data_IF_959437918859
#
_entry.id   IF_959437918859
#
_cell.length_a   1.000
_cell.length_b   1.000
_cell.length_c   1.000
_cell.angle_alpha   90.00
_cell.angle_beta   90.00
_cell.angle_gamma   90.00
#
_symmetry.space_group_name_H-M   'P 1'
#
loop_
_entity.id
_entity.type
_entity.pdbx_description
1 polymer ?
#
# COMPACT_ATOMS: atom_id res chain seq x y z
N UNK A 1 50.89 -13.74 -18.58
CA UNK A 1 49.53 -14.00 -19.32
C UNK A 1 48.81 -14.57 -18.39
N UNK A 2 47.88 -13.79 -17.89
CA UNK A 2 46.74 -14.20 -16.87
C UNK A 2 45.48 -14.48 -17.82
N UNK A 3 45.16 -16.20 -17.98
CA UNK A 3 44.09 -16.65 -18.58
C UNK A 3 42.79 -16.22 -17.45
N UNK A 4 41.97 -15.26 -18.44
CA UNK A 4 40.94 -14.79 -17.99
C UNK A 4 39.58 -16.31 -17.98
N UNK A 5 39.76 -17.16 -17.16
CA UNK A 5 39.30 -18.27 -17.40
C UNK A 5 37.62 -18.20 -17.39
N UNK A 6 37.13 -17.41 -17.45
CA UNK A 6 35.59 -17.21 -17.32
C UNK A 6 35.46 -15.85 -18.47
N UNK A 7 34.76 -16.17 -19.80
CA UNK A 7 34.48 -15.88 -20.83
C UNK A 7 33.05 -14.38 -20.50
N UNK A 8 34.16 -13.39 -20.60
CA UNK A 8 33.63 -12.17 -20.50
C UNK A 8 32.17 -11.40 -20.98
N UNK A 9 31.34 -11.45 -19.72
CA UNK A 9 29.82 -11.17 -20.51
C UNK A 9 29.61 -10.48 -21.53
N UNK A 10 28.71 -10.29 -22.56
CA UNK A 10 28.71 -9.35 -23.26
C UNK A 10 28.29 -8.38 -22.86
N UNK A 11 28.62 -7.12 -22.87
CA UNK A 11 28.00 -5.81 -22.33
C UNK A 11 26.38 -5.54 -23.21
N UNK A 12 25.11 -5.95 -21.94
CA UNK A 12 24.39 -6.27 -21.81
C UNK A 12 23.54 -4.33 -21.63
N UNK A 13 23.01 -4.03 -22.96
CA UNK A 13 22.45 -2.64 -22.88
C UNK A 13 20.85 -2.66 -22.42
N UNK A 14 20.57 -2.90 -20.80
CA UNK A 14 19.02 -2.60 -21.35
C UNK A 14 18.01 -1.56 -22.16
N UNK A 15 17.06 -2.20 -23.04
CA UNK A 15 17.16 -1.06 -23.67
C UNK A 15 15.33 -0.94 -23.88
N UNK A 16 14.38 0.40 -23.08
CA UNK A 16 13.27 0.18 -23.93
C UNK A 16 13.08 0.52 -25.26
N UNK A 17 12.11 0.06 -26.13
CA UNK A 17 11.76 0.54 -27.26
C UNK A 17 10.55 0.60 -27.52
N UNK A 18 9.73 1.57 -28.36
CA UNK A 18 8.66 1.53 -28.49
C UNK A 18 8.38 1.30 -30.64
N UNK A 19 7.57 0.16 -30.94
CA UNK A 19 7.06 0.66 -32.55
C UNK A 19 5.63 0.41 -32.52
N UNK A 20 5.12 0.94 -33.42
CA UNK A 20 4.04 0.90 -34.22
C UNK A 20 3.70 -0.18 -35.35
N UNK A 21 2.61 -0.82 -35.61
CA UNK A 21 2.33 -1.24 -36.58
C UNK A 21 1.73 -1.11 -37.97
N UNK A 22 2.14 -1.08 -39.55
CA UNK A 22 1.81 -0.15 -40.26
C UNK A 22 0.80 -1.38 -41.28
N UNK A 23 -0.19 -0.04 -41.77
CA UNK A 23 -1.04 -0.87 -42.43
C UNK A 23 -1.87 -1.62 -41.87
N UNK A 24 -2.28 -1.52 -40.33
CA UNK A 24 -3.23 -2.51 -39.37
C UNK A 24 -4.31 -1.43 -39.32
N UNK A 25 -5.58 -1.29 -39.67
CA UNK A 25 -5.94 -0.24 -39.00
C UNK A 25 -6.85 -0.43 -37.50
N UNK A 26 -6.82 -2.04 -37.24
CA UNK A 26 -7.67 -2.20 -35.86
C UNK A 26 -6.21 -1.33 -34.53
N UNK A 27 -5.11 -1.11 -35.32
CA UNK A 27 -3.90 -0.90 -34.52
C UNK A 27 -3.43 0.52 -34.44
N UNK A 28 -4.53 1.45 -35.01
CA UNK A 28 -3.82 3.13 -35.49
C UNK A 28 -4.12 3.30 -34.17
N UNK A 29 -2.68 4.09 -33.76
CA UNK A 29 -2.51 5.51 -32.72
C UNK A 29 -2.22 3.93 -31.37
N UNK A 30 -1.91 3.19 -31.63
CA UNK A 30 -0.95 2.34 -30.67
C UNK A 30 0.21 1.99 -30.61
N UNK A 31 0.86 2.07 -29.49
CA UNK A 31 1.92 1.85 -29.40
C UNK A 31 2.22 0.34 -28.87
N UNK A 32 3.37 -0.45 -28.87
CA UNK A 32 3.34 -1.65 -28.67
C UNK A 32 5.08 -1.39 -27.91
N UNK A 33 5.06 -1.26 -26.47
CA UNK A 33 6.37 -0.81 -25.33
C UNK A 33 6.98 -2.11 -24.97
N UNK A 34 8.14 -2.26 -25.54
CA UNK A 34 8.99 -3.44 -24.71
C UNK A 34 10.12 -3.14 -24.11
N UNK A 35 10.51 -4.35 -23.55
CA UNK A 35 12.09 -4.26 -22.95
C UNK A 35 13.16 -5.16 -23.27
N UNK A 36 14.30 -5.09 -24.09
CA UNK A 36 15.14 -5.97 -24.47
C UNK A 36 16.55 -5.39 -23.79
N UNK A 37 17.32 -6.59 -23.61
CA UNK A 37 18.58 -6.29 -23.38
C UNK A 37 20.06 -6.72 -24.72
N UNK A 38 18.94 -6.67 -25.60
CA UNK A 38 19.49 -7.03 -26.80
C UNK A 38 19.52 -5.43 -28.16
N UNK A 39 19.43 -5.84 -29.43
CA UNK A 39 18.82 -5.02 -29.96
C UNK A 39 17.34 -5.59 -30.52
N UNK A 40 16.93 -4.16 -30.15
CA UNK A 40 15.25 -3.78 -30.13
C UNK A 40 14.95 -4.28 -31.42
N UNK A 41 15.62 -4.26 -32.98
CA UNK A 41 15.05 -4.30 -33.81
C UNK A 41 14.69 -6.11 -34.01
N UNK A 42 16.60 -6.92 -33.78
CA UNK A 42 16.20 -8.42 -33.00
C UNK A 42 15.20 -8.76 -32.33
N UNK A 43 14.56 -8.33 -31.27
CA UNK A 43 13.33 -8.51 -30.57
C UNK A 43 12.08 -8.51 -31.27
N UNK A 44 12.14 -7.22 -31.53
CA UNK A 44 10.66 -7.11 -32.86
C UNK A 44 10.62 -8.22 -33.91
N UNK A 45 11.58 -8.40 -34.52
CA UNK A 45 11.67 -9.28 -35.45
C UNK A 45 11.31 -10.70 -34.86
N UNK A 46 11.98 -11.41 -33.91
CA UNK A 46 11.21 -12.26 -33.52
C UNK A 46 9.96 -12.45 -32.88
N UNK A 47 9.30 -11.16 -32.59
CA UNK A 47 7.99 -11.43 -31.82
C UNK A 47 6.89 -11.28 -32.90
N UNK A 48 7.43 -10.39 -34.38
CA UNK A 48 6.30 -10.23 -36.00
C UNK A 48 6.95 -11.60 -36.50
N UNK A 49 7.81 -12.67 -36.54
CA UNK A 49 8.29 -13.46 -37.51
C UNK A 49 6.97 -14.24 -38.11
N UNK A 50 5.83 -14.68 -37.44
CA UNK A 50 5.22 -15.03 -37.22
C UNK A 50 3.99 -14.23 -38.18
N UNK A 51 3.61 -12.94 -38.23
CA UNK A 51 2.79 -12.61 -38.55
C UNK A 51 3.29 -11.69 -39.84
N UNK A 52 4.19 -11.16 -40.21
CA UNK A 52 4.42 -10.78 -41.27
C UNK A 52 4.02 -9.29 -41.40
N UNK A 53 3.41 -8.66 -40.32
CA UNK A 53 3.23 -7.69 -40.63
C UNK A 53 4.84 -6.02 -40.40
N UNK A 54 4.06 -5.47 -41.69
CA UNK A 54 5.33 -4.29 -41.33
C UNK A 54 5.05 -3.53 -39.92
N UNK A 55 6.65 -2.93 -39.22
CA UNK A 55 6.34 -2.09 -38.54
C UNK A 55 7.51 -0.77 -38.47
N UNK A 56 7.14 0.20 -37.58
CA UNK A 56 8.18 0.83 -37.62
C UNK A 56 8.33 1.50 -35.83
N UNK A 57 10.22 1.68 -35.98
CA UNK A 57 10.49 1.77 -34.39
C UNK A 57 9.90 3.44 -34.44
N UNK A 58 9.47 3.65 -33.07
CA UNK A 58 9.59 4.96 -32.96
C UNK A 58 10.43 5.39 -31.99
N UNK A 59 11.03 4.52 -31.15
CA UNK A 59 11.54 4.74 -29.67
C UNK A 59 12.93 3.80 -29.19
N UNK A 60 13.70 4.13 -29.38
CA UNK A 60 15.09 3.28 -28.19
C UNK A 60 15.50 4.13 -27.41
N UNK A 61 15.59 3.61 -26.71
CA UNK A 61 15.91 4.13 -25.18
C UNK A 61 16.74 3.57 -24.32
N UNK A 62 17.30 3.93 -23.16
CA UNK A 62 18.09 3.04 -22.31
C UNK A 62 17.32 2.70 -20.97
N UNK A 63 17.04 1.82 -20.60
CA UNK A 63 16.26 1.57 -19.33
C UNK A 63 17.19 1.32 -18.09
N UNK A 64 18.37 1.93 -18.15
CA UNK A 64 19.04 2.72 -16.80
C UNK A 64 18.60 3.69 -16.40
N UNK A 65 18.34 3.71 -14.89
CA UNK A 65 18.39 4.95 -14.01
C UNK A 65 19.48 5.83 -13.36
N UNK A 66 19.26 6.72 -12.75
CA UNK A 66 20.92 7.46 -12.85
C UNK A 66 21.45 6.93 -11.21
N UNK A 67 20.46 6.29 -10.66
CA UNK A 67 21.41 5.63 -9.74
C UNK A 67 22.08 4.34 -10.16
N UNK A 68 22.15 4.03 -11.58
CA UNK A 68 22.20 2.65 -11.51
C UNK A 68 21.23 1.45 -11.22
N UNK A 69 20.18 1.43 -10.92
CA UNK A 69 18.84 0.58 -11.14
C UNK A 69 18.70 0.36 -12.92
N UNK A 70 17.51 -0.89 -12.76
CA UNK A 70 17.71 -0.90 -14.13
C UNK A 70 15.93 -0.99 -14.19
N UNK A 71 15.32 -0.29 -14.71
CA UNK A 71 13.70 -0.30 -15.48
C UNK A 71 12.87 -1.48 -16.32
N UNK A 72 12.08 -1.74 -16.42
CA UNK A 72 11.47 -2.68 -17.20
C UNK A 72 10.20 -2.04 -18.29
N UNK A 73 9.94 -2.45 -19.34
CA UNK A 73 8.70 -1.66 -19.79
C UNK A 73 7.20 -2.43 -18.70
N UNK A 74 7.21 -3.06 -18.32
CA UNK A 74 6.17 -3.31 -16.64
C UNK A 74 6.28 -2.13 -16.30
N UNK A 75 6.94 -1.40 -15.63
CA UNK A 75 7.60 0.09 -15.11
C UNK A 75 6.93 1.18 -15.54
N UNK A 76 7.34 1.08 -17.10
CA UNK A 76 6.79 1.92 -18.07
C UNK A 76 5.35 1.55 -18.61
N UNK A 77 4.65 0.71 -18.68
CA UNK A 77 3.29 0.13 -18.82
C UNK A 77 2.25 0.86 -17.61
N UNK A 78 3.08 0.48 -16.31
CA UNK A 78 2.11 1.14 -15.28
C UNK A 78 2.32 2.32 -14.64
N UNK A 79 2.94 3.45 -15.21
CA UNK A 79 3.14 4.49 -15.43
C UNK A 79 2.39 4.67 -16.07
N UNK A 80 2.06 4.65 -17.58
CA UNK A 80 1.29 5.27 -18.80
C UNK A 80 -0.28 4.52 -18.31
N UNK A 81 -0.50 4.01 -17.53
CA UNK A 81 -1.56 3.42 -17.30
C UNK A 81 -2.54 4.06 -16.43
N UNK A 82 -1.25 4.88 -15.36
CA UNK A 82 -1.63 5.79 -14.38
C UNK A 82 -1.89 7.27 -14.24
N UNK A 83 -1.07 7.05 -16.14
CA UNK A 83 -1.74 8.77 -16.75
C UNK A 83 -2.93 8.71 -17.41
N UNK A 84 -3.73 7.01 -17.43
CA UNK A 84 -4.78 7.19 -17.95
C UNK A 84 -4.66 6.77 -19.78
N UNK A 85 -3.70 6.35 -20.00
CA UNK A 85 -3.62 5.51 -21.50
C UNK A 85 -4.02 4.23 -21.15
N UNK A 86 -4.93 3.58 -21.96
CA UNK A 86 -5.46 2.53 -22.08
C UNK A 86 -5.03 1.83 -22.74
N UNK A 87 -5.07 0.15 -22.57
CA UNK A 87 -4.14 -1.25 -23.45
C UNK A 87 -5.49 -1.24 -24.42
N UNK A 88 -5.14 -1.78 -25.69
CA UNK A 88 -5.58 -2.33 -26.56
C UNK A 88 -6.74 -3.31 -26.18
N UNK A 89 -6.02 -4.38 -25.34
CA UNK A 89 -7.40 -5.27 -24.76
C UNK A 89 -6.80 -5.19 -23.24
N UNK A 90 -7.46 -4.67 -22.51
CA UNK A 90 -7.36 -4.57 -20.95
C UNK A 90 -7.31 -6.51 -20.69
N UNK A 91 -7.55 -7.18 -21.19
CA UNK A 91 -8.27 -8.67 -20.54
C UNK A 91 -6.74 -9.38 -20.77
N UNK A 92 -6.08 -8.51 -21.97
CA UNK A 92 -4.65 -9.59 -22.65
C UNK A 92 -3.81 -9.07 -21.83
N UNK A 93 -2.96 -9.77 -20.88
CA UNK A 93 -1.96 -9.47 -19.90
C UNK A 93 -0.76 -9.31 -20.96
N UNK A 94 -0.92 -9.98 -22.22
CA UNK A 94 0.56 -10.22 -22.86
C UNK A 94 0.54 -9.21 -24.07
N UNK A 95 -0.64 -8.93 -24.26
CA UNK A 95 -0.64 -7.52 -25.08
C UNK A 95 -0.44 -6.33 -24.73
N UNK A 96 0.71 -5.56 -24.94
CA UNK A 96 1.16 -4.75 -24.03
C UNK A 96 1.19 -3.44 -25.38
N UNK A 97 -0.08 -3.24 -25.73
CA UNK A 97 -0.22 -2.32 -26.49
C UNK A 97 -1.15 -0.91 -26.07
N UNK A 98 -0.24 0.19 -26.06
CA UNK A 98 -1.34 1.17 -25.66
C UNK A 98 -1.59 2.14 -26.23
N UNK A 99 -2.54 2.82 -26.34
CA UNK A 99 -2.94 4.01 -27.30
C UNK A 99 -2.44 5.38 -26.72
N UNK A 100 -0.92 5.73 -26.86
CA UNK A 100 -0.52 6.65 -26.27
C UNK A 100 0.32 7.66 -27.45
N UNK A 101 0.96 8.95 -27.15
CA UNK A 101 1.73 9.52 -28.05
C UNK A 101 3.12 9.00 -27.30
N UNK A 102 3.92 9.43 -28.83
CA UNK A 102 5.20 9.10 -28.54
C UNK A 102 6.03 9.93 -27.39
N UNK A 103 5.68 11.08 -27.38
CA UNK A 103 5.95 12.01 -26.23
C UNK A 103 5.70 11.37 -24.54
N UNK A 104 4.92 10.52 -24.70
CA UNK A 104 4.22 10.51 -23.04
C UNK A 104 5.32 9.29 -22.99
N UNK A 105 5.49 8.10 -23.72
CA UNK A 105 6.79 7.03 -23.56
C UNK A 105 7.54 7.74 -23.17
N UNK A 106 8.20 8.82 -23.64
CA UNK A 106 9.67 9.95 -23.30
C UNK A 106 9.50 9.88 -21.78
N UNK A 107 8.30 10.90 -21.57
CA UNK A 107 8.05 11.52 -20.07
C UNK A 107 8.13 10.28 -18.98
N UNK A 108 7.77 8.94 -19.63
CA UNK A 108 7.94 7.89 -18.68
C UNK A 108 9.09 7.52 -18.38
N UNK A 109 9.62 7.29 -19.13
CA UNK A 109 10.93 6.83 -18.98
C UNK A 109 12.13 7.80 -18.78
N UNK A 110 11.56 9.29 -18.62
CA UNK A 110 12.64 10.13 -18.16
C UNK A 110 12.08 10.07 -16.74
N UNK A 111 10.77 9.99 -16.16
CA UNK A 111 10.70 9.99 -14.92
C UNK A 111 11.37 8.67 -14.30
N UNK A 112 11.25 7.50 -14.98
CA UNK A 112 11.96 6.21 -14.64
C UNK A 112 13.51 6.63 -14.13
N UNK A 113 14.10 7.16 -15.30
CA UNK A 113 15.38 7.34 -15.13
C UNK A 113 15.84 8.22 -14.26
N UNK A 114 14.80 9.59 -13.96
CA UNK A 114 15.33 10.61 -12.94
C UNK A 114 15.25 10.13 -11.41
N UNK A 115 14.66 8.73 -11.35
CA UNK A 115 13.74 8.25 -9.66
C UNK A 115 12.88 9.21 -9.29
N UNK A 116 12.62 10.43 -10.51
CA UNK A 116 11.36 10.90 -9.85
C UNK A 116 10.01 10.44 -10.61
N UNK A 117 9.64 8.90 -9.82
CA UNK A 117 8.52 8.59 -10.18
C UNK A 117 7.32 9.75 -9.88
N UNK A 118 6.72 10.20 -10.76
CA UNK A 118 5.94 11.64 -10.80
C UNK A 118 5.13 11.29 -9.48
N UNK A 119 5.54 11.42 -8.53
CA UNK A 119 5.04 11.95 -7.30
C UNK A 119 3.37 12.82 -7.12
N UNK A 120 3.66 13.46 -8.57
CA UNK A 120 2.83 15.23 -8.85
C UNK A 120 1.80 14.67 -9.79
N UNK A 121 1.83 13.57 -10.82
CA UNK A 121 0.82 12.80 -11.44
C UNK A 121 -0.12 11.94 -10.34
N UNK A 122 -0.60 12.64 -9.37
CA UNK A 122 -1.93 12.14 -9.09
C UNK A 122 -2.85 12.35 -9.70
N UNK A 123 -3.76 11.02 -10.09
CA UNK A 123 -4.93 11.44 -11.30
C UNK A 123 -6.52 11.35 -11.25
N UNK A 124 -6.40 10.75 -9.18
CA UNK A 124 -7.99 10.20 -8.89
C UNK A 124 -8.37 11.45 -8.28
N UNK A 125 -9.93 11.81 -8.61
CA UNK A 125 -9.79 12.97 -7.73
C UNK A 125 -11.23 13.15 -7.36
N UNK A 126 -12.00 11.76 -7.51
CA UNK A 126 -13.12 11.16 -6.96
C UNK A 126 -13.09 11.42 -5.48
N UNK A 127 -14.92 12.12 -5.37
CA UNK A 127 -15.51 12.29 -4.16
C UNK A 127 -15.42 11.22 -3.44
N UNK A 128 -15.52 11.43 -1.46
CA UNK A 128 -16.38 10.73 -0.84
C UNK A 128 -18.04 10.36 -1.27
N UNK A 129 -17.96 8.74 -1.29
CA UNK A 129 -19.10 8.32 -1.25
C UNK A 129 -20.47 8.52 0.07
N UNK A 130 -21.71 9.15 -0.51
CA UNK A 130 -22.38 9.43 1.13
C UNK A 130 -22.62 8.64 2.69
N UNK A 131 -22.33 7.29 2.26
CA UNK A 131 -21.81 6.67 3.42
C UNK A 131 -20.48 6.73 3.86
N UNK A 132 -19.21 7.07 3.03
CA UNK A 132 -17.90 7.15 3.69
C UNK A 132 -17.83 8.55 3.90
N UNK A 133 -18.59 9.92 3.63
CA UNK A 133 -18.44 11.14 4.12
C UNK A 133 -19.53 10.78 5.58
N UNK A 134 -20.30 10.26 5.92
CA UNK A 134 -21.31 9.93 6.92
C UNK A 134 -20.22 9.63 8.02
N UNK A 135 -19.69 8.47 7.50
CA UNK A 135 -18.68 7.46 8.61
C UNK A 135 -17.83 8.26 9.15
N UNK A 136 -16.83 9.09 8.22
CA UNK A 136 -15.62 9.89 8.74
C UNK A 136 -16.76 11.21 9.51
N UNK A 137 -17.96 12.01 8.69
CA UNK A 137 -18.04 12.60 9.78
C UNK A 137 -18.78 12.63 11.52
N UNK A 138 -19.46 11.25 11.23
CA UNK A 138 -19.98 10.71 12.61
C UNK A 138 -18.77 10.37 13.42
N UNK A 139 -17.04 9.72 13.09
CA UNK A 139 -15.90 9.89 13.72
C UNK A 139 -15.39 10.66 14.31
N UNK A 140 -15.58 11.91 13.67
CA UNK A 140 -14.88 12.79 13.89
C UNK A 140 -15.84 14.05 15.05
N UNK A 141 -16.75 13.77 14.89
CA UNK A 141 -17.73 14.61 15.96
C UNK A 141 -17.50 14.15 16.96
N UNK A 142 -17.10 12.65 17.23
CA UNK A 142 -17.11 11.34 18.63
C UNK A 142 -16.38 11.91 19.02
N UNK A 143 -15.11 11.50 18.15
CA UNK A 143 -13.49 12.26 18.68
C UNK A 143 -13.55 13.42 19.39
N UNK A 144 -14.11 14.65 18.69
CA UNK A 144 -13.85 15.48 19.07
C UNK A 144 -14.85 15.74 20.20
N UNK A 145 -16.03 15.40 20.45
CA UNK A 145 -16.61 15.56 22.43
C UNK A 145 -15.70 14.32 22.87
N UNK A 146 -15.70 13.45 22.37
CA UNK A 146 -14.77 12.48 23.61
C UNK A 146 -13.61 13.11 24.21
N UNK A 147 -12.96 13.93 23.47
CA UNK A 147 -12.12 14.42 24.25
C UNK A 147 -12.20 15.75 24.81
N UNK A 148 -13.07 16.44 24.83
CA UNK A 148 -14.23 17.65 25.45
C UNK A 148 -14.25 16.96 26.95
N UNK A 149 -15.03 16.03 26.76
CA UNK A 149 -15.76 14.94 28.10
C UNK A 149 -14.84 14.39 28.92
N UNK A 150 -13.85 13.28 28.03
CA UNK A 150 -13.01 12.48 29.16
C UNK A 150 -11.24 12.97 28.07
N UNK A 151 -10.52 14.08 29.06
CA UNK A 151 -9.16 14.52 27.86
C UNK A 151 -8.21 13.31 28.02
N UNK A 152 -8.28 12.29 29.01
CA UNK A 152 -7.45 11.43 29.21
C UNK A 152 -7.60 10.73 28.69
N UNK A 153 -9.03 10.02 28.30
CA UNK A 153 -8.92 9.14 27.65
C UNK A 153 -8.84 8.95 26.10
N UNK A 154 -8.06 7.77 25.72
CA UNK A 154 -8.07 7.93 24.26
C UNK A 154 -9.11 7.31 23.87
N UNK A 155 -9.76 8.18 22.61
CA UNK A 155 -11.08 8.00 22.00
C UNK A 155 -10.56 6.91 20.97
N UNK A 156 -12.01 5.84 20.92
CA UNK A 156 -12.11 4.22 19.75
C UNK A 156 -12.95 4.56 19.33
N UNK A 157 -12.75 4.74 17.75
CA UNK A 157 -13.64 4.28 17.11
C UNK A 157 -14.15 3.06 16.07
N UNK A 158 -15.03 2.54 15.54
CA UNK A 158 -15.34 1.24 14.69
C UNK A 158 -15.67 1.17 13.53
N UNK A 159 -15.49 1.34 12.35
CA UNK A 159 -16.00 1.60 11.53
C UNK A 159 -16.37 -0.12 10.82
N UNK A 160 -17.63 -0.74 10.99
CA UNK A 160 -18.47 -2.28 10.21
C UNK A 160 -18.38 -1.66 9.00
N UNK A 161 -17.97 -1.87 8.25
CA UNK A 161 -17.38 -1.69 6.59
C UNK A 161 -17.74 -2.77 5.67
N UNK A 162 -18.36 -3.49 5.27
CA UNK A 162 -17.98 -4.61 4.05
C UNK A 162 -17.00 -4.19 2.90
N UNK A 163 -16.52 -5.45 2.33
CA UNK A 163 -15.72 -5.22 1.26
C UNK A 163 -16.09 -4.25 0.25
N UNK A 164 -15.80 -3.14 -0.98
CA UNK A 164 -16.46 -2.45 -1.58
C UNK A 164 -16.75 -0.85 -1.10
N UNK A 165 -16.79 -0.85 0.64
CA UNK A 165 -16.74 0.55 1.46
C UNK A 165 -16.17 1.54 0.96
N UNK A 166 -14.18 1.08 0.72
CA UNK A 166 -13.79 2.24 0.18
C UNK A 166 -12.58 2.77 1.68
N UNK A 167 -12.49 1.35 2.60
CA UNK A 167 -11.75 1.98 3.90
C UNK A 167 -11.01 2.44 4.11
N UNK A 168 -10.23 2.29 3.41
CA UNK A 168 -8.18 2.54 3.01
C UNK A 168 -8.81 4.55 2.24
N UNK A 169 -9.63 4.76 1.99
CA UNK A 169 -9.39 5.99 1.12
C UNK A 169 -10.28 7.15 2.44
N UNK A 170 -11.36 6.62 2.71
CA UNK A 170 -12.08 6.87 3.74
C UNK A 170 -11.32 7.65 4.53
N UNK A 171 -10.52 6.48 5.26
CA UNK A 171 -9.47 6.55 6.87
C UNK A 171 -8.80 7.76 6.51
N UNK A 172 -8.22 7.92 5.04
CA UNK A 172 -7.07 9.06 4.67
C UNK A 172 -8.18 10.54 5.14
N UNK A 173 -8.93 10.07 4.15
CA UNK A 173 -10.22 11.33 4.46
C UNK A 173 -10.67 11.99 5.93
N UNK A 174 -10.54 10.86 6.99
CA UNK A 174 -10.82 11.35 7.79
C UNK A 174 -9.73 12.21 8.78
N UNK A 175 -8.34 11.60 8.55
CA UNK A 175 -7.27 11.91 8.88
C UNK A 175 -7.04 13.44 8.31
N UNK A 176 -7.15 13.93 7.23
CA UNK A 176 -7.02 15.20 6.44
C UNK A 176 -7.61 16.09 6.78
N UNK A 177 -9.23 15.07 7.42
CA UNK A 177 -10.18 16.40 7.98
C UNK A 177 -9.91 16.61 8.79
N UNK A 178 -9.47 16.37 10.16
CA UNK A 178 -9.18 16.32 11.33
C UNK A 178 -7.77 16.90 11.35
N UNK A 179 -6.75 17.23 10.36
CA UNK A 179 -5.37 17.47 10.28
C UNK A 179 -4.48 16.89 10.90
N UNK A 180 -4.50 15.15 11.01
CA UNK A 180 -3.86 14.58 11.89
C UNK A 180 -2.45 14.56 10.51
N UNK A 181 -1.15 14.35 11.40
CA UNK A 181 -0.23 14.23 10.10
C UNK A 181 1.12 13.26 10.80
N UNK A 182 0.52 12.46 11.87
CA UNK A 182 0.89 10.98 12.10
C UNK A 182 -0.41 9.73 12.36
N UNK A 183 0.16 9.35 11.72
CA UNK A 183 -0.72 7.88 10.69
C UNK A 183 0.00 6.59 11.02
N UNK A 184 -0.37 5.69 11.67
CA UNK A 184 0.15 3.98 11.91
C UNK A 184 -1.04 3.24 11.41
N UNK A 185 -0.67 2.57 10.55
CA UNK A 185 -1.61 1.86 10.12
C UNK A 185 -1.12 -0.02 10.23
N UNK A 186 -1.75 -0.27 11.25
CA UNK A 186 -1.52 -1.82 11.57
C UNK A 186 -2.46 -2.65 11.07
N UNK A 187 -2.08 -3.99 10.34
CA UNK A 187 -2.70 -4.81 10.16
C UNK A 187 -2.30 -6.31 9.93
N UNK A 188 -3.29 -7.66 10.27
CA UNK A 188 -2.84 -8.48 10.39
C UNK A 188 -2.41 -9.09 8.79
N UNK A 189 -2.71 -8.64 7.83
CA UNK A 189 -2.92 -9.10 6.28
C UNK A 189 -1.73 -8.10 5.61
N UNK A 190 -1.28 -8.95 5.25
CA UNK A 190 -0.04 -7.51 4.79
C UNK A 190 -0.31 -7.61 3.47
N UNK A 191 -1.38 -8.11 2.48
CA UNK A 191 -1.76 -8.05 1.24
C UNK A 191 -2.59 -7.11 1.07
N UNK A 192 -3.17 -6.55 1.77
CA UNK A 192 -3.66 -4.98 1.87
C UNK A 192 -2.63 -3.89 1.27
N UNK A 193 -1.77 -4.19 1.90
CA UNK A 193 -0.63 -2.70 2.13
C UNK A 193 -1.04 -2.14 0.44
N UNK A 194 -0.94 -2.55 -0.71
CA UNK A 194 -0.85 -2.30 -2.18
C UNK A 194 -2.47 -1.43 -2.42
N UNK A 195 -3.30 -1.56 -1.66
CA UNK A 195 -4.57 -0.81 -1.54
C UNK A 195 -4.48 0.49 -0.75
N UNK A 196 -3.93 0.30 0.45
CA UNK A 196 -3.41 1.66 1.60
C UNK A 196 -2.45 2.50 0.91
N UNK A 197 -1.22 1.97 -0.39
CA UNK A 197 -0.02 2.59 -0.54
C UNK A 197 -1.02 3.80 -1.73
N UNK A 198 -1.75 2.74 -2.97
CA UNK A 198 -2.51 3.59 -3.71
C UNK A 198 -3.56 4.30 -3.64
N UNK A 199 -4.05 4.05 -2.77
CA UNK A 199 -5.58 5.33 -2.91
C UNK A 199 -4.18 6.78 -2.11
N UNK A 200 -3.25 6.65 -1.52
CA UNK A 200 -2.57 7.78 -1.11
C UNK A 200 -1.74 8.27 -2.02
N UNK A 201 -0.96 7.44 -2.73
CA UNK A 201 -0.49 8.14 -4.04
C UNK A 201 -1.10 8.26 -4.89
N UNK A 202 -1.86 7.99 -5.62
CA UNK A 202 -2.60 8.26 -6.92
C UNK A 202 -3.78 9.42 -6.47
N UNK A 203 -3.97 9.58 -5.26
CA UNK A 203 -5.48 10.24 -4.85
C UNK A 203 -4.93 12.30 -4.78
N UNK A 204 -5.27 13.08 -5.67
CA UNK A 204 -5.17 14.56 -5.09
C UNK A 204 -4.82 15.20 -4.11
N UNK A 205 -6.09 14.60 -3.55
CA UNK A 205 -6.65 15.41 -1.93
C UNK A 205 -5.29 15.05 -0.94
N UNK A 206 -4.66 13.93 -1.38
CA UNK A 206 -3.16 13.77 -0.25
C UNK A 206 -1.90 13.91 -0.90
N UNK A 207 -1.80 15.31 -1.19
CA UNK A 207 -0.73 15.40 -2.52
C UNK A 207 0.49 16.19 -1.20
N UNK A 208 1.31 15.96 -1.16
CA UNK A 208 2.59 15.97 -0.30
C UNK A 208 2.73 14.81 1.06
N UNK A 209 1.38 14.07 1.23
CA UNK A 209 1.51 13.15 2.31
C UNK A 209 2.79 12.24 1.67
N UNK A 210 3.70 11.20 2.67
CA UNK A 210 4.30 10.16 2.36
C UNK A 210 4.29 8.78 3.14
N UNK A 211 4.00 8.14 2.43
CA UNK A 211 3.87 6.99 2.37
C UNK A 211 5.13 6.19 3.26
N UNK A 212 5.26 5.32 3.78
CA UNK A 212 6.04 4.28 4.34
C UNK A 212 6.02 3.36 4.98
N UNK A 213 6.19 2.07 4.23
CA UNK A 213 6.18 0.89 4.87
C UNK A 213 7.78 -0.31 4.59
N UNK A 214 7.85 -1.46 4.99
CA UNK A 214 8.77 -2.01 5.05
C UNK A 214 9.34 -2.39 3.55
N UNK A 215 8.24 -2.25 2.75
CA UNK A 215 8.35 -2.95 1.21
C UNK A 215 9.28 -1.50 0.25
N UNK A 216 8.64 -0.38 0.91
CA UNK A 216 9.22 0.89 0.22
C UNK A 216 11.11 1.08 0.48
N UNK A 217 11.18 0.90 1.79
CA UNK A 217 12.25 0.81 2.23
C UNK A 217 13.56 0.36 2.04
N UNK A 218 13.02 -1.30 1.82
CA UNK A 218 13.39 -2.28 0.77
C UNK A 218 13.73 -1.78 -0.61
N UNK A 219 13.17 -1.07 -1.22
CA UNK A 219 13.11 -0.44 -2.43
C UNK A 219 14.69 0.56 -2.65
N UNK A 220 14.33 1.26 -1.51
CA UNK A 220 15.21 2.01 -1.16
C UNK A 220 16.69 1.76 -0.69
N UNK A 221 16.88 0.24 -0.35
CA UNK A 221 17.97 -0.02 0.55
C UNK A 221 18.28 0.43 1.73
N UNK A 222 17.36 0.59 2.32
CA UNK A 222 16.63 1.25 3.77
C UNK A 222 16.15 0.21 4.20
N UNK A 223 16.13 0.39 5.77
CA UNK A 223 14.97 -0.56 6.80
C UNK A 223 13.80 0.72 6.95
N UNK A 224 12.68 0.55 7.75
CA UNK A 224 11.67 1.39 7.67
C UNK A 224 12.04 2.59 8.51
N UNK A 225 13.13 2.23 9.97
CA UNK A 225 13.03 3.22 10.65
C UNK A 225 14.04 4.26 10.06
N UNK A 226 15.24 4.08 9.56
CA UNK A 226 15.87 4.95 8.44
C UNK A 226 15.44 5.96 7.41
N UNK A 227 13.78 5.33 6.51
CA UNK A 227 13.16 5.90 6.11
C UNK A 227 12.42 6.75 7.00
N UNK A 228 11.62 6.56 7.78
CA UNK A 228 10.84 6.93 8.68
C UNK A 228 12.04 8.43 9.21
N UNK A 229 13.02 8.26 9.47
CA UNK A 229 13.75 9.35 9.93
C UNK A 229 14.21 10.27 8.79
N UNK A 230 14.13 9.77 7.50
CA UNK A 230 14.92 10.90 6.16
C UNK A 230 13.47 11.40 5.73
N UNK A 231 12.50 10.87 6.16
CA UNK A 231 10.79 11.47 6.00
C UNK A 231 10.52 13.23 6.53
N UNK A 232 10.40 13.96 5.79
CA UNK A 232 10.30 15.39 5.80
C UNK A 232 9.07 15.38 7.05
N UNK A 233 9.30 15.80 7.93
CA UNK A 233 8.36 15.97 9.30
C UNK A 233 7.37 16.79 9.44
N UNK A 234 7.53 17.82 8.11
CA UNK A 234 6.50 18.99 8.09
C UNK A 234 5.25 18.41 7.26
N UNK A 235 5.63 17.58 6.65
CA UNK A 235 4.59 16.87 5.84
C UNK A 235 3.58 15.41 6.50
N UNK A 236 2.40 15.85 6.49
CA UNK A 236 2.11 14.10 6.95
C UNK A 236 2.56 12.91 6.47
N UNK A 237 2.56 12.35 7.57
CA UNK A 237 3.49 10.63 7.17
C UNK A 237 2.63 9.55 7.39
N UNK A 238 2.60 8.84 6.83
CA UNK A 238 1.73 7.49 6.85
C UNK A 238 2.42 6.06 7.51
N UNK A 239 2.70 5.51 7.90
CA UNK A 239 3.57 4.14 8.14
C UNK A 239 2.84 3.08 8.35
N UNK A 240 2.79 1.77 7.42
CA UNK A 240 1.97 0.71 7.54
C UNK A 240 3.02 -0.29 7.38
N UNK A 241 2.15 -1.33 8.32
CA UNK A 241 2.71 -2.76 8.63
C UNK A 241 1.85 -3.34 9.02
N UNK A 242 2.34 -4.55 9.49
CA UNK A 242 2.02 -5.94 9.71
C UNK A 242 2.22 -5.52 11.43
N UNK A 243 0.83 -6.36 12.12
CA UNK A 243 0.98 -6.45 13.45
C UNK A 243 1.96 -6.62 13.91
N UNK A 244 2.44 -8.21 13.53
CA UNK A 244 3.73 -9.06 13.82
C UNK A 244 4.58 -8.34 13.66
N UNK A 245 4.77 -7.65 12.63
CA UNK A 245 6.47 -7.10 12.52
C UNK A 245 6.85 -5.84 13.18
N UNK A 246 5.81 -5.14 13.63
CA UNK A 246 5.74 -3.70 14.31
C UNK A 246 5.93 -3.67 15.44
N UNK A 247 5.19 -4.79 15.89
CA UNK A 247 4.59 -4.55 16.99
C UNK A 247 5.32 -6.47 18.33
N UNK A 248 5.92 -6.94 17.18
CA UNK A 248 6.58 -7.91 17.56
C UNK A 248 8.10 -7.90 18.42
N UNK A 249 8.19 -8.69 19.76
CA UNK A 249 9.20 -8.87 20.47
C UNK A 249 10.34 -9.53 19.46
N UNK A 250 11.69 -9.21 19.83
CA UNK A 250 13.31 -10.15 19.64
C UNK A 250 12.92 -11.26 20.64
N UNK A 251 13.96 -11.76 19.91
CA UNK A 251 13.94 -13.91 21.05
C UNK A 251 14.07 -13.38 22.52
N UNK A 252 14.35 -12.30 23.10
CA UNK A 252 15.16 -11.75 24.26
C UNK A 252 13.80 -10.98 24.92
N UNK A 253 12.49 -10.72 24.58
CA UNK A 253 11.73 -10.27 24.58
C UNK A 253 11.33 -8.89 24.60
N UNK A 254 12.15 -8.19 24.03
CA UNK A 254 12.44 -6.80 24.34
C UNK A 254 12.29 -6.29 22.25
N UNK A 255 11.74 -4.95 22.32
CA UNK A 255 11.53 -4.51 21.19
C UNK A 255 12.28 -4.54 19.75
N UNK A 256 11.76 -5.16 18.98
CA UNK A 256 12.81 -4.65 17.75
C UNK A 256 13.38 -3.33 17.64
N UNK A 257 14.88 -3.66 17.35
CA UNK A 257 15.54 -2.33 17.19
C UNK A 257 15.08 -1.70 16.36
N UNK A 258 14.46 -2.45 15.19
CA UNK A 258 13.94 -1.87 13.64
C UNK A 258 12.82 -1.10 14.01
N UNK A 259 11.67 -1.39 14.84
CA UNK A 259 10.63 -0.66 15.47
C UNK A 259 10.77 0.34 16.36
N UNK A 260 11.92 0.16 17.34
CA UNK A 260 11.92 1.61 18.38
C UNK A 260 10.79 2.88 17.95
N UNK A 261 11.08 3.69 16.63
CA UNK A 261 10.69 4.57 16.41
C UNK A 261 9.26 4.66 16.41
N UNK A 262 8.23 3.47 15.90
CA UNK A 262 6.77 3.44 16.08
C UNK A 262 6.31 3.40 17.94
N UNK A 263 7.21 3.27 18.75
CA UNK A 263 6.94 3.28 20.31
C UNK A 263 7.38 4.22 20.75
N UNK A 264 8.20 5.12 20.33
CA UNK A 264 9.12 6.63 20.62
C UNK A 264 8.19 7.42 19.76
N UNK A 265 7.40 7.31 19.11
CA UNK A 265 6.42 8.05 18.23
C UNK A 265 4.92 8.79 19.04
N UNK A 266 4.50 9.54 19.08
CA UNK A 266 3.53 10.30 19.34
C UNK A 266 2.54 10.23 18.02
N UNK A 267 1.71 9.28 17.88
CA UNK A 267 0.73 9.08 16.40
C UNK A 267 -0.44 9.88 16.82
N UNK A 268 -0.74 10.55 15.43
CA UNK A 268 -2.31 11.35 15.82
C UNK A 268 -3.40 10.03 15.28
N UNK A 269 -3.25 9.26 15.03
CA UNK A 269 -4.13 8.12 14.76
C UNK A 269 -3.16 6.82 14.27
N UNK A 270 -3.85 5.85 15.28
CA UNK A 270 -3.41 4.46 14.67
C UNK A 270 -4.88 3.54 14.36
N UNK A 271 -4.43 2.82 13.23
CA UNK A 271 -5.73 2.33 12.38
C UNK A 271 -5.30 0.29 12.39
N UNK A 272 -6.27 0.31 12.67
CA UNK A 272 -6.33 -1.10 13.00
C UNK A 272 -7.02 -1.86 11.57
N UNK A 273 -7.02 -2.48 10.71
CA UNK A 273 -7.00 -2.98 9.67
C UNK A 273 -7.61 -4.53 9.52
N UNK A 274 -8.61 -4.79 9.26
CA UNK A 274 -8.56 -6.38 9.04
C UNK A 274 -9.10 -6.47 11.13
N UNK A 275 -9.71 -6.01 11.61
CA UNK A 275 -9.68 -6.02 13.04
C UNK A 275 -10.89 -7.05 13.35
N UNK A 276 -10.33 -8.01 13.67
CA UNK A 276 -11.21 -9.37 13.53
C UNK A 276 -11.29 -9.60 15.58
N UNK A 277 -12.16 -9.00 16.10
CA UNK A 277 -12.07 -8.90 17.53
C UNK A 277 -12.17 -10.33 18.05
N UNK A 278 -11.18 -10.41 19.35
CA UNK A 278 -11.12 -12.23 19.69
C UNK A 278 -9.51 -12.54 19.17
N UNK A 279 -9.36 -12.90 18.03
CA UNK A 279 -8.36 -13.35 17.56
C UNK A 279 -7.29 -12.07 17.60
N UNK A 280 -7.65 -11.02 17.61
CA UNK A 280 -6.44 -9.85 17.59
C UNK A 280 -6.09 -9.97 19.27
N UNK A 281 -6.74 -10.12 20.30
CA UNK A 281 -6.63 -10.29 21.65
C UNK A 281 -5.19 -11.66 21.69
N UNK A 282 -5.81 -12.91 21.41
CA UNK A 282 -4.68 -13.71 21.56
C UNK A 282 -3.56 -13.51 20.48
N UNK A 283 -3.71 -13.05 20.12
CA UNK A 283 -2.67 -13.14 18.70
C UNK A 283 -1.51 -11.68 19.73
N UNK A 284 -2.11 -10.35 20.00
CA UNK A 284 -1.06 -9.46 20.79
C UNK A 284 -0.74 -10.32 21.87
N UNK A 285 -1.74 -10.98 23.08
CA UNK A 285 -1.07 -11.32 23.99
C UNK A 285 -0.19 -12.62 24.09
N UNK A 286 -0.13 -13.53 22.38
CA UNK A 286 0.77 -14.23 22.42
C UNK A 286 2.31 -13.77 21.75
N UNK A 287 2.11 -12.70 21.44
CA UNK A 287 3.54 -11.21 20.93
C UNK A 287 4.06 -11.42 22.45
N UNK A 288 2.81 -11.16 23.31
CA UNK A 288 3.79 -10.38 24.09
C UNK A 288 4.07 -11.48 25.47
N UNK A 289 3.29 -12.60 25.35
CA UNK A 289 3.35 -13.67 26.59
C UNK A 289 4.38 -14.35 26.27
N UNK A 290 4.76 -14.76 24.78
CA UNK A 290 5.80 -15.94 24.12
C UNK A 290 7.21 -15.70 25.04
N UNK A 291 7.30 -16.08 26.11
CA UNK A 291 9.14 -16.27 26.98
C UNK A 291 8.93 -17.97 27.60
N UNK A 292 7.80 -18.70 27.50
CA UNK A 292 8.19 -19.64 27.53
C UNK A 292 7.28 -20.43 26.64
N UNK A 293 7.57 -21.73 26.03
CA UNK A 293 6.88 -23.09 25.41
C UNK A 293 7.39 -23.02 24.01
N UNK A 294 7.85 -23.92 22.93
CA UNK A 294 7.41 -24.51 22.04
C UNK A 294 6.73 -25.18 22.11
N UNK A 295 5.52 -24.98 21.11
CA UNK A 295 5.13 -25.98 20.47
C UNK A 295 3.70 -25.30 19.97
N UNK A 296 3.37 -25.93 18.38
CA UNK A 296 2.92 -25.67 17.71
C UNK A 296 1.19 -26.29 17.41
N UNK A 297 0.35 -25.89 16.67
CA UNK A 297 -0.92 -26.11 16.06
C UNK A 297 -1.49 -27.19 16.93
N UNK A 298 -2.76 -26.76 17.14
CA UNK A 298 -4.26 -26.90 16.75
C UNK A 298 -5.21 -25.99 17.41
N UNK A 299 -5.88 -25.46 15.94
CA UNK A 299 -7.10 -24.95 16.35
C UNK A 299 -8.28 -25.59 16.86
N UNK A 300 -8.70 -24.90 18.10
CA UNK A 300 -9.78 -25.61 18.50
C UNK A 300 -11.01 -24.87 18.86
N UNK A 301 -12.14 -24.64 18.05
CA UNK A 301 -12.62 -23.59 18.25
C UNK A 301 -13.66 -23.84 19.79
N UNK A 302 -13.42 -25.00 20.63
CA UNK A 302 -14.28 -25.49 21.93
C UNK A 302 -13.44 -24.72 23.02
N UNK A 303 -11.86 -24.73 23.09
CA UNK A 303 -11.39 -23.99 24.03
C UNK A 303 -11.38 -22.43 23.99
N UNK A 304 -11.83 -21.74 22.88
CA UNK A 304 -11.81 -20.55 22.20
C UNK A 304 -13.17 -20.10 23.85
N UNK A 305 -14.26 -20.57 23.62
CA UNK A 305 -15.74 -19.87 24.53
C UNK A 305 -15.39 -19.92 25.94
N UNK A 306 -14.44 -21.03 26.26
CA UNK A 306 -14.33 -20.93 28.05
C UNK A 306 -13.43 -19.89 28.46
N UNK A 307 -12.18 -19.17 27.59
CA UNK A 307 -11.20 -18.33 28.29
C UNK A 307 -12.03 -16.68 28.03
N UNK A 308 -13.00 -16.44 27.20
CA UNK A 308 -13.29 -14.93 27.11
C UNK A 308 -13.99 -14.62 28.32
N UNK A 309 -14.02 -15.48 29.25
CA UNK A 309 -14.75 -14.26 30.25
C UNK A 309 -14.06 -13.82 31.71
N UNK A 310 -12.47 -14.11 31.53
CA UNK A 310 -11.84 -13.83 32.73
C UNK A 310 -11.13 -12.77 32.12
N UNK A 311 -10.35 -12.10 31.03
CA UNK A 311 -9.74 -11.11 31.00
C UNK A 311 -10.17 -10.45 29.55
N UNK A 312 -10.02 -9.21 30.50
CA UNK A 312 -10.25 -8.17 29.97
C UNK A 312 -8.51 -7.35 29.61
N UNK A 313 -7.99 -7.50 28.10
CA UNK A 313 -7.12 -7.21 28.19
C UNK A 313 -7.04 -5.75 27.52
N UNK A 314 -6.70 -4.86 28.75
CA UNK A 314 -6.44 -3.07 28.30
C UNK A 314 -5.84 -3.49 27.28
N UNK A 315 -6.33 -2.23 26.43
CA UNK A 315 -5.47 -1.42 25.44
C UNK A 315 -4.46 -0.26 25.91
N UNK A 316 -4.32 -0.07 26.86
CA UNK A 316 -2.90 0.24 27.99
C UNK A 316 -1.94 -0.90 27.87
N UNK A 317 -1.81 -1.59 27.45
CA UNK A 317 -0.39 -2.41 27.20
C UNK A 317 0.10 -2.33 25.62
N UNK A 318 -0.96 -1.63 25.34
CA UNK A 318 -0.29 -1.35 23.57
C UNK A 318 0.75 -0.23 24.07
N UNK A 319 2.21 -0.51 23.79
CA UNK A 319 3.49 0.44 24.14
C UNK A 319 3.37 1.55 22.68
N UNK A 320 2.13 1.92 22.35
CA UNK A 320 2.23 3.04 21.27
C UNK A 320 1.24 4.30 21.83
N UNK A 321 1.84 5.43 21.70
CA UNK A 321 1.25 6.64 22.50
C UNK A 321 0.38 6.88 21.10
N UNK A 322 -0.81 7.32 21.26
CA UNK A 322 -1.73 7.74 20.06
C UNK A 322 -3.00 9.03 20.53
N UNK A 323 -3.44 9.80 19.82
CA UNK A 323 -4.70 10.51 20.01
C UNK A 323 -5.85 9.79 20.02
N UNK A 324 -6.04 9.10 18.54
CA UNK A 324 -7.26 8.26 18.22
C UNK A 324 -6.90 6.60 18.01
N UNK A 325 -8.00 5.62 18.17
CA UNK A 325 -8.29 4.57 17.53
C UNK A 325 -8.90 4.53 16.53
N UNK A 326 -8.97 3.89 15.54
CA UNK A 326 -9.80 3.30 14.52
C UNK A 326 -9.99 2.03 13.98
N UNK A 327 -10.53 0.92 14.55
CA UNK A 327 -10.84 -0.01 14.03
C UNK A 327 -11.42 -0.52 13.06
N UNK A 328 -11.20 -0.94 11.77
CA UNK A 328 -11.94 -1.37 10.39
C UNK A 328 -12.02 -2.69 10.47
N UNK A 329 -13.51 -3.36 10.25
CA UNK A 329 -13.54 -4.41 10.40
C UNK A 329 -14.96 -5.02 9.13
N UNK A 330 -15.04 -6.11 8.84
CA UNK A 330 -15.84 -6.54 7.84
C UNK A 330 -16.79 -7.17 8.42
N UNK A 331 -16.78 -7.50 9.95
CA UNK A 331 -17.51 -8.69 10.83
C UNK A 331 -17.29 -8.17 12.29
N UNK A 332 -17.74 -7.14 12.62
CA UNK A 332 -17.80 -6.79 13.84
C UNK A 332 -19.02 -7.31 15.08
N UNK A 333 -19.70 -8.35 14.21
CA UNK A 333 -20.98 -8.79 15.16
C UNK A 333 -20.23 -9.40 16.86
N UNK A 334 -19.05 -9.99 16.75
CA UNK A 334 -17.69 -9.73 18.33
C UNK A 334 -17.88 -9.17 19.06
N UNK A 335 -17.52 -7.84 18.35
CA UNK A 335 -16.96 -6.51 19.60
C UNK A 335 -18.29 -5.67 19.76
N UNK A 336 -18.99 -6.00 19.37
CA UNK A 336 -20.63 -5.69 19.64
C UNK A 336 -21.30 -6.44 21.21
N UNK A 337 -21.39 -7.65 21.21
CA UNK A 337 -21.93 -8.13 21.82
C UNK A 337 -21.37 -8.39 23.32
N UNK A 338 -19.43 -8.11 22.90
CA UNK A 338 -19.08 -7.88 24.42
C UNK A 338 -18.77 -6.75 24.89
N UNK A 339 -19.54 -5.72 24.87
CA UNK A 339 -19.94 -4.86 25.33
C UNK A 339 -19.06 -3.20 25.56
N UNK A 340 -17.69 -4.07 24.88
CA UNK A 340 -16.54 -3.43 24.63
C UNK A 340 -16.81 -1.54 23.82
N UNK A 341 -17.56 -1.65 22.85
CA UNK A 341 -18.03 -0.71 21.85
C UNK A 341 -19.36 -0.13 22.09
N UNK A 342 -19.77 0.86 22.32
CA UNK A 342 -21.18 1.74 22.39
C UNK A 342 -21.49 1.94 20.87
N UNK A 343 -23.07 1.43 21.12
CA UNK A 343 -23.87 2.21 19.37
C UNK A 343 -23.15 3.49 18.71
N UNK A 344 -22.54 4.44 19.71
CA UNK A 344 -22.20 5.52 19.26
C UNK A 344 -20.62 5.54 19.10
N UNK A 345 -20.09 4.65 19.27
CA UNK A 345 -18.50 4.26 18.55
C UNK A 345 -18.57 3.40 17.65
N UNK A 346 -19.92 3.57 16.58
CA UNK A 346 -19.74 2.32 15.58
C UNK A 346 -20.20 3.34 14.53
N UNK A 347 -19.63 3.09 13.15
CA UNK A 347 -20.69 3.76 12.14
C UNK A 347 -20.48 2.09 11.12
N UNK A 348 -22.19 1.75 11.08
CA UNK A 348 -22.43 0.35 10.24
C UNK A 348 -22.32 0.30 9.11
N UNK A 349 -22.39 -0.10 7.81
CA UNK A 349 -22.45 -0.22 6.62
C UNK A 349 -22.25 -1.65 6.52
N UNK A 350 -24.06 -2.47 6.57
CA UNK A 350 -24.06 -3.13 5.85
C UNK A 350 -24.32 -3.75 4.20
N UNK A 351 -24.41 -5.11 3.80
CA UNK A 351 -25.03 -5.34 2.65
C UNK A 351 -26.33 -4.66 1.97
N UNK A 352 -27.06 -4.25 2.97
CA UNK A 352 -28.85 -3.76 2.79
C UNK A 352 -28.64 -2.73 2.06
N UNK A 353 -27.38 -1.75 2.46
CA UNK A 353 -27.49 0.09 1.97
C UNK A 353 -26.81 -0.25 0.56
N UNK A 354 -26.49 -0.95 -0.56
CA UNK A 354 -25.89 -1.28 -1.53
C UNK A 354 -27.05 -0.82 -2.56
N UNK A 355 -28.46 -0.78 -2.47
CA UNK A 355 -29.73 -1.24 -3.11
C UNK A 355 -29.78 0.78 -3.42
#
# INVERSE_FOLDING_TARGET
MVHNFFPQRPKVTPTIYAYRLVGVESHKGFLKVGYTDRSAKERIDEQLHTSKVNYEIVLVESAMANDGSCFTDKDVHKLLERTGFRRLNPMDTTDARLRCPVSDVMAAILSLRIGTSNVENRTQNFEMRPEQYRAVKQTKEYFEQSLKDEPNRVPKFLWNAKMRFGKTFASYQLAKKMGLSRVLILTFKPAVESAWREDLVTHLDFEGWQYISNKDARNNNLNIDQEFQRADKSKPIVVFGSFQDMLGTNESGGIKTKNEFIHATNWDLVIFDEYHFGAWRERAKELFEKEDEEDAVNFDAEKYQKEEASNAINESWLPISTKYYLFLSGTPFRAINNGELIEEQISNWPYSDEQ
#
